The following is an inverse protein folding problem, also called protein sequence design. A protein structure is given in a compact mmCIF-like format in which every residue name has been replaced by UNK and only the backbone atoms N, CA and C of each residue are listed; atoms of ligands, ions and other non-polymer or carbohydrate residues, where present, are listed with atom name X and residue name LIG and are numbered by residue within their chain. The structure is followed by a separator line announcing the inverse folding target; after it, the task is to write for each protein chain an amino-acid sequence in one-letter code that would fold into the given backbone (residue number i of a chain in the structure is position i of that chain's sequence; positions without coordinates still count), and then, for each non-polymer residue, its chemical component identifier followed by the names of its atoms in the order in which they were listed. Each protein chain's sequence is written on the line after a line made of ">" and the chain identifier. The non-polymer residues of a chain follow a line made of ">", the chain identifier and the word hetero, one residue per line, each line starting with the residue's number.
data_IF_157102962764
#
_entry.id   IF_157102962764
#
_cell.length_a   1.000
_cell.length_b   1.000
_cell.length_c   1.000
_cell.angle_alpha   90.00
_cell.angle_beta   90.00
_cell.angle_gamma   90.00
#
_symmetry.space_group_name_H-M   'P 1'
#
loop_
_entity.id
_entity.type
_entity.pdbx_description
1 polymer ?
#
# COMPACT_ATOMS: atom_id res chain seq x y z
N UNK A 1 3.35 -69.07 -25.32
CA UNK A 1 2.00 -69.08 -25.90
C UNK A 1 1.03 -68.06 -25.06
N UNK A 2 1.02 -67.00 -25.62
CA UNK A 2 -0.14 -65.74 -26.55
C UNK A 2 -0.83 -65.85 -24.86
N UNK A 3 -0.98 -63.97 -24.77
CA UNK A 3 -1.75 -63.92 -24.63
C UNK A 3 -3.62 -63.82 -23.79
N UNK A 4 -3.71 -63.12 -22.57
CA UNK A 4 -4.66 -62.94 -21.76
C UNK A 4 -4.36 -61.96 -20.70
N UNK A 5 -4.75 -60.45 -20.66
CA UNK A 5 -5.74 -59.65 -21.04
C UNK A 5 -5.66 -58.55 -20.05
N UNK A 6 -5.63 -57.32 -20.94
CA UNK A 6 -5.92 -56.21 -19.62
C UNK A 6 -6.98 -55.80 -19.19
N UNK A 7 -6.76 -55.69 -17.78
CA UNK A 7 -7.99 -55.38 -17.31
C UNK A 7 -7.89 -54.97 -15.54
N UNK A 8 -7.11 -53.92 -14.87
CA UNK A 8 -7.40 -53.35 -14.06
C UNK A 8 -6.42 -51.47 -14.72
N UNK A 9 -7.20 -50.78 -15.33
CA UNK A 9 -7.11 -49.65 -15.53
C UNK A 9 -8.23 -48.56 -16.02
N UNK A 10 -9.29 -48.80 -15.01
CA UNK A 10 -10.39 -48.16 -15.52
C UNK A 10 -10.95 -47.98 -13.54
N UNK A 11 -10.31 -47.68 -12.64
CA UNK A 11 -10.70 -47.41 -11.70
C UNK A 11 -9.75 -45.63 -10.42
N UNK A 12 -9.75 -45.04 -11.43
CA UNK A 12 -9.32 -43.69 -11.55
C UNK A 12 -9.70 -42.94 -12.26
N UNK A 13 -10.54 -42.54 -12.52
CA UNK A 13 -11.13 -41.80 -13.66
C UNK A 13 -13.07 -40.85 -13.11
N UNK A 14 -13.13 -41.00 -11.69
CA UNK A 14 -15.00 -40.70 -10.95
C UNK A 14 -13.92 -39.63 -9.82
N UNK A 15 -13.50 -39.06 -9.67
CA UNK A 15 -13.33 -37.71 -8.80
C UNK A 15 -12.86 -36.53 -9.31
N UNK A 16 -12.67 -36.96 -10.97
CA UNK A 16 -12.65 -35.47 -11.52
C UNK A 16 -13.84 -34.27 -11.77
N UNK A 17 -15.06 -34.83 -11.30
CA UNK A 17 -16.02 -33.97 -11.76
C UNK A 17 -16.09 -32.61 -10.70
N UNK A 18 -15.46 -31.97 -9.98
CA UNK A 18 -15.26 -31.03 -8.91
C UNK A 18 -14.13 -29.81 -9.58
N UNK A 19 -13.47 -29.55 -10.76
CA UNK A 19 -12.69 -28.49 -10.96
C UNK A 19 -13.20 -27.95 -12.54
N UNK A 20 -13.07 -27.25 -13.07
CA UNK A 20 -12.66 -26.21 -14.20
C UNK A 20 -14.68 -25.94 -14.93
N UNK A 21 -15.43 -25.03 -13.83
CA UNK A 21 -16.02 -24.32 -14.83
C UNK A 21 -15.40 -22.52 -14.53
N UNK A 22 -14.55 -22.80 -14.98
CA UNK A 22 -13.75 -21.07 -15.34
C UNK A 22 -13.43 -21.10 -16.59
N UNK A 23 -14.81 -20.04 -17.29
CA UNK A 23 -14.76 -18.64 -18.64
C UNK A 23 -14.84 -20.24 -19.88
N UNK A 24 -16.18 -20.14 -20.50
CA UNK A 24 -15.86 -19.06 -22.09
C UNK A 24 -17.33 -20.10 -22.57
N UNK A 25 -18.42 -18.56 -22.90
CA UNK A 25 -19.71 -19.17 -23.30
C UNK A 25 -21.03 -18.79 -22.23
N UNK A 26 -20.89 -18.21 -20.88
CA UNK A 26 -21.73 -17.61 -20.67
C UNK A 26 -22.64 -16.07 -21.27
N UNK A 27 -23.63 -16.81 -21.81
CA UNK A 27 -24.17 -15.61 -22.66
C UNK A 27 -25.09 -14.92 -21.90
N UNK A 28 -24.75 -13.42 -21.52
CA UNK A 28 -25.25 -12.26 -21.31
C UNK A 28 -26.74 -12.31 -21.65
N UNK A 29 -27.75 -12.18 -20.74
CA UNK A 29 -28.73 -11.70 -21.00
C UNK A 29 -28.86 -10.11 -21.79
N UNK A 30 -29.73 -10.21 -22.56
CA UNK A 30 -29.63 -8.98 -23.83
C UNK A 30 -29.87 -7.26 -23.21
N UNK A 31 -30.36 -7.37 -21.58
CA UNK A 31 -30.53 -6.33 -20.72
C UNK A 31 -29.12 -5.78 -20.09
N UNK A 32 -28.81 -7.15 -19.47
CA UNK A 32 -27.15 -7.29 -18.69
C UNK A 32 -26.28 -6.97 -19.49
N UNK A 33 -26.35 -7.01 -20.72
CA UNK A 33 -25.32 -6.96 -21.66
C UNK A 33 -25.56 -5.49 -22.42
N UNK A 34 -27.05 -4.78 -22.32
CA UNK A 34 -27.11 -3.50 -22.87
C UNK A 34 -26.29 -2.51 -21.42
N UNK A 35 -26.58 -3.05 -19.92
CA UNK A 35 -26.03 -2.25 -19.39
C UNK A 35 -24.82 -2.71 -18.87
N UNK A 36 -24.03 -3.46 -19.27
CA UNK A 36 -22.59 -3.44 -19.66
C UNK A 36 -22.03 -2.75 -20.62
N UNK A 37 -22.53 -2.18 -21.71
CA UNK A 37 -22.38 -1.54 -22.96
C UNK A 37 -21.88 -0.11 -22.40
N UNK A 38 -23.32 0.52 -21.59
CA UNK A 38 -23.23 1.28 -20.96
C UNK A 38 -22.60 2.34 -19.85
N UNK A 39 -22.28 0.99 -19.34
CA UNK A 39 -21.31 1.34 -17.96
C UNK A 39 -20.06 1.37 -18.32
N UNK A 40 -19.44 0.25 -19.47
CA UNK A 40 -18.43 1.05 -20.45
C UNK A 40 -18.02 1.60 -21.64
N UNK A 41 -19.59 2.43 -21.74
CA UNK A 41 -19.50 3.92 -22.57
C UNK A 41 -18.80 4.89 -21.70
N UNK A 42 -19.14 5.07 -20.10
CA UNK A 42 -19.01 5.82 -19.13
C UNK A 42 -17.15 5.66 -18.73
N UNK A 43 -17.21 4.35 -18.72
CA UNK A 43 -15.68 4.11 -18.82
C UNK A 43 -14.98 4.99 -17.65
N UNK A 44 -16.07 5.37 -16.72
CA UNK A 44 -15.28 5.40 -14.65
C UNK A 44 -16.23 4.78 -13.96
N UNK A 45 -15.22 4.29 -13.03
CA UNK A 45 -16.05 4.02 -11.90
C UNK A 45 -16.29 5.07 -10.94
N UNK A 46 -17.62 5.18 -10.33
CA UNK A 46 -18.29 6.42 -9.61
C UNK A 46 -18.98 6.14 -8.49
N UNK A 47 -18.63 6.27 -7.37
CA UNK A 47 -19.19 6.13 -6.16
C UNK A 47 -20.50 7.01 -5.99
N UNK A 48 -21.43 6.61 -5.17
CA UNK A 48 -23.04 7.06 -5.33
C UNK A 48 -22.77 8.51 -5.08
N UNK A 49 -21.97 8.70 -4.79
CA UNK A 49 -22.31 10.47 -4.45
C UNK A 49 -20.88 11.29 -4.86
N UNK A 50 -20.92 12.33 -6.21
CA UNK A 50 -19.65 12.37 -6.63
C UNK A 50 -20.15 14.04 -7.25
N UNK A 51 -18.62 14.64 -7.05
CA UNK A 51 -18.66 16.34 -6.85
C UNK A 51 -18.97 16.91 -5.95
N UNK A 52 -18.50 18.73 -6.08
CA UNK A 52 -18.90 19.49 -5.03
C UNK A 52 -20.58 19.27 -3.97
N UNK A 53 -21.22 19.01 -5.30
CA UNK A 53 -22.98 18.62 -4.70
C UNK A 53 -23.21 17.14 -4.59
N UNK A 54 -22.33 16.59 -4.43
CA UNK A 54 -22.37 15.40 -4.11
C UNK A 54 -23.67 14.78 -4.85
N UNK A 55 -23.93 15.28 -5.94
CA UNK A 55 -24.56 14.28 -7.02
C UNK A 55 -24.34 13.13 -7.33
N UNK A 56 -26.00 12.53 -7.40
CA UNK A 56 -25.85 11.08 -7.42
C UNK A 56 -25.47 10.85 -9.23
N UNK A 57 -24.57 10.04 -9.54
CA UNK A 57 -24.07 9.99 -11.30
C UNK A 57 -25.33 8.50 -11.76
N UNK A 58 -25.70 8.85 -12.85
CA UNK A 58 -26.14 7.72 -13.72
C UNK A 58 -25.17 6.72 -13.76
N UNK A 59 -23.86 6.54 -13.68
CA UNK A 59 -23.21 5.51 -13.53
C UNK A 59 -23.63 4.62 -12.35
N UNK A 60 -23.55 5.19 -11.19
CA UNK A 60 -24.20 4.57 -10.09
C UNK A 60 -25.58 3.95 -9.99
N UNK A 61 -26.49 4.56 -11.21
CA UNK A 61 -27.66 3.72 -10.82
C UNK A 61 -27.15 2.77 -12.49
N UNK A 62 -26.47 2.65 -13.16
CA UNK A 62 -26.92 1.55 -13.70
C UNK A 62 -25.63 0.00 -12.75
N UNK A 63 -25.32 0.71 -12.21
CA UNK A 63 -24.47 -0.62 -11.26
C UNK A 63 -25.07 -1.02 -10.49
N UNK A 64 -26.08 0.02 -9.85
CA UNK A 64 -27.55 -0.87 -9.02
C UNK A 64 -28.42 -1.57 -9.71
N UNK A 65 -28.45 -1.25 -10.69
CA UNK A 65 -29.19 -1.83 -11.33
C UNK A 65 -28.70 -3.24 -12.18
N UNK A 66 -26.98 -3.34 -12.40
CA UNK A 66 -26.21 -4.24 -12.78
C UNK A 66 -26.81 -5.34 -11.90
N UNK A 67 -25.85 -4.98 -10.44
CA UNK A 67 -26.34 -5.63 -9.12
C UNK A 67 -27.37 -6.13 -8.86
N UNK A 68 -28.51 -5.65 -9.21
CA UNK A 68 -29.75 -5.85 -8.60
C UNK A 68 -30.68 -7.06 -9.72
N UNK A 69 -30.23 -6.71 -10.76
CA UNK A 69 -30.96 -7.78 -12.01
C UNK A 69 -29.99 -9.06 -12.69
N UNK A 70 -28.44 -8.70 -12.54
CA UNK A 70 -27.59 -9.93 -13.07
C UNK A 70 -27.31 -10.95 -11.87
N UNK A 71 -27.90 -12.00 -12.60
CA UNK A 71 -27.48 -13.24 -11.93
C UNK A 71 -25.86 -13.88 -11.61
N UNK A 72 -25.65 -14.12 -10.42
CA UNK A 72 -24.44 -14.29 -9.80
C UNK A 72 -23.04 -14.65 -10.96
N UNK A 73 -24.42 -15.57 -12.08
CA UNK A 73 -23.15 -16.32 -12.97
C UNK A 73 -23.17 -15.12 -13.48
N UNK A 74 -23.73 -14.11 -14.23
CA UNK A 74 -23.50 -13.09 -15.21
C UNK A 74 -22.32 -12.22 -15.02
N UNK A 75 -22.71 -12.16 -13.21
CA UNK A 75 -21.84 -11.23 -12.74
C UNK A 75 -20.37 -11.69 -12.50
N UNK A 76 -20.22 -12.93 -12.07
CA UNK A 76 -18.67 -13.94 -12.75
C UNK A 76 -18.34 -13.40 -13.27
N UNK A 77 -19.03 -13.97 -14.65
CA UNK A 77 -18.44 -13.25 -15.88
C UNK A 77 -17.92 -12.49 -16.81
N UNK A 78 -18.99 -11.43 -16.18
CA UNK A 78 -18.68 -10.17 -16.19
C UNK A 78 -17.13 -9.51 -15.57
N UNK A 79 -16.76 -10.20 -14.60
CA UNK A 79 -15.09 -9.93 -14.12
C UNK A 79 -14.20 -10.23 -15.02
N UNK A 80 -14.27 -10.99 -16.18
CA UNK A 80 -13.80 -11.06 -16.93
C UNK A 80 -13.81 -10.72 -18.27
N UNK A 81 -14.78 -9.46 -18.43
CA UNK A 81 -15.07 -8.11 -19.39
C UNK A 81 -13.86 -7.85 -20.00
N UNK A 82 -14.13 -7.09 -21.19
CA UNK A 82 -12.54 -6.40 -21.79
C UNK A 82 -12.08 -4.96 -21.10
N UNK A 83 -13.84 -4.24 -20.69
CA UNK A 83 -13.92 -3.13 -20.51
C UNK A 83 -13.10 -2.94 -18.77
N UNK A 84 -12.34 -2.78 -18.09
CA UNK A 84 -11.79 -2.65 -16.56
C UNK A 84 -12.87 -2.29 -15.60
N UNK A 85 -13.70 -1.36 -16.36
CA UNK A 85 -14.86 -0.14 -15.64
C UNK A 85 -16.04 -1.69 -15.11
N UNK A 86 -16.45 -2.53 -16.02
CA UNK A 86 -17.18 -3.30 -16.01
C UNK A 86 -16.41 -4.01 -15.15
N UNK A 87 -15.68 -5.04 -15.39
CA UNK A 87 -14.88 -6.05 -14.33
C UNK A 87 -15.00 -5.25 -13.02
N UNK A 88 -14.92 -3.97 -12.67
CA UNK A 88 -14.44 -3.34 -11.29
C UNK A 88 -16.21 -3.62 -10.59
N UNK A 89 -17.37 -3.08 -11.25
CA UNK A 89 -18.60 -2.97 -11.12
C UNK A 89 -18.58 -4.21 -10.49
N UNK A 90 -18.74 -5.48 -11.59
CA UNK A 90 -19.31 -7.21 -11.39
C UNK A 90 -18.65 -7.53 -10.05
N UNK A 91 -17.48 -6.99 -10.34
CA UNK A 91 -16.26 -7.65 -8.46
C UNK A 91 -16.96 -7.03 -7.47
N UNK A 92 -17.28 -6.15 -7.55
CA UNK A 92 -18.06 -5.13 -6.39
C UNK A 92 -19.36 -5.55 -6.24
N UNK A 93 -19.86 -5.74 -7.04
CA UNK A 93 -21.40 -6.57 -6.69
C UNK A 93 -21.00 -7.62 -6.27
N UNK A 94 -20.34 -8.83 -6.69
CA UNK A 94 -20.04 -10.10 -5.96
C UNK A 94 -19.48 -9.57 -4.77
N UNK A 95 -18.78 -8.92 -4.31
CA UNK A 95 -18.10 -8.52 -3.06
C UNK A 95 -19.04 -8.06 -2.07
N UNK A 96 -20.15 -7.25 -2.15
CA UNK A 96 -21.24 -6.71 -1.66
C UNK A 96 -22.33 -8.11 -1.07
N UNK A 97 -22.49 -8.82 -2.22
CA UNK A 97 -23.29 -10.06 -2.44
C UNK A 97 -22.08 -11.39 -1.60
N UNK A 98 -21.33 -11.32 -0.88
CA UNK A 98 -20.91 -12.25 -0.32
C UNK A 98 -20.36 -13.52 -0.92
N UNK A 99 -20.20 -13.81 -2.46
CA UNK A 99 -20.40 -14.54 -3.49
C UNK A 99 -19.54 -15.19 -3.31
N UNK A 100 -19.27 -16.40 -3.69
CA UNK A 100 -17.81 -17.72 -2.64
C UNK A 100 -16.92 -17.56 -3.93
N UNK A 101 -17.68 -16.99 -5.12
CA UNK A 101 -16.25 -16.91 -6.17
C UNK A 101 -15.47 -15.65 -5.88
N UNK A 102 -15.41 -14.68 -4.77
CA UNK A 102 -14.80 -13.69 -4.63
C UNK A 102 -13.34 -14.01 -4.52
N UNK A 103 -12.57 -15.11 -3.52
CA UNK A 103 -11.55 -15.32 -3.69
C UNK A 103 -10.92 -15.72 -4.93
N UNK A 104 -11.23 -16.83 -5.42
CA UNK A 104 -11.23 -17.53 -7.12
C UNK A 104 -10.77 -16.27 -8.18
N UNK A 105 -11.77 -15.48 -8.45
CA UNK A 105 -11.74 -13.87 -9.12
C UNK A 105 -10.44 -12.98 -8.54
N UNK A 106 -10.09 -13.16 -7.70
CA UNK A 106 -9.35 -12.33 -7.06
C UNK A 106 -8.00 -12.67 -7.61
N UNK A 107 -7.64 -14.11 -7.04
CA UNK A 107 -6.67 -14.73 -7.68
C UNK A 107 -6.45 -14.99 -9.18
N UNK A 108 -7.30 -14.97 -10.00
CA UNK A 108 -7.08 -14.85 -11.43
C UNK A 108 -7.17 -13.94 -11.67
N UNK A 109 -7.08 -12.22 -11.07
CA UNK A 109 -6.78 -10.63 -11.63
C UNK A 109 -6.03 -10.29 -10.73
N UNK A 110 -4.82 -10.73 -10.16
CA UNK A 110 -3.53 -10.62 -9.54
C UNK A 110 -2.56 -9.69 -10.43
N UNK A 111 -2.58 -9.90 -11.51
CA UNK A 111 -2.11 -9.60 -12.74
C UNK A 111 -2.63 -8.47 -13.72
N UNK A 112 -3.78 -8.29 -13.24
CA UNK A 112 -4.35 -7.37 -14.44
C UNK A 112 -4.45 -5.84 -13.74
N UNK A 113 -2.93 -5.30 -14.63
CA UNK A 113 -2.68 -4.15 -14.57
C UNK A 113 -3.68 -2.86 -15.42
N UNK A 114 -4.78 -3.16 -15.99
CA UNK A 114 -5.60 -2.62 -16.78
C UNK A 114 -6.03 -1.35 -16.05
N UNK A 115 -5.59 0.19 -16.37
CA UNK A 115 -6.19 1.31 -15.58
C UNK A 115 -8.11 1.43 -15.53
N UNK A 116 -8.33 1.31 -14.29
CA UNK A 116 -9.52 2.07 -14.06
C UNK A 116 -9.49 3.62 -13.30
N UNK A 117 -10.60 4.01 -14.05
CA UNK A 117 -10.45 5.80 -13.82
C UNK A 117 -11.69 5.29 -12.63
N UNK A 118 -11.34 6.56 -11.13
CA UNK A 118 -12.40 6.67 -10.32
C UNK A 118 -13.04 7.92 -9.86
N UNK A 119 -14.10 7.88 -9.78
CA UNK A 119 -14.53 9.53 -9.12
C UNK A 119 -14.88 9.11 -7.95
N UNK A 120 -14.66 9.13 -6.49
CA UNK A 120 -14.74 9.08 -5.45
C UNK A 120 -15.35 10.39 -4.36
N UNK A 121 -16.63 10.57 -4.38
CA UNK A 121 -16.87 12.05 -3.79
C UNK A 121 -16.42 13.37 -4.88
N UNK A 122 -15.51 14.13 -4.15
CA UNK A 122 -14.41 15.26 -5.49
C UNK A 122 -13.44 14.59 -5.82
N UNK A 123 -12.65 13.52 -5.41
CA UNK A 123 -11.79 12.79 -5.51
C UNK A 123 -11.78 11.86 -7.06
N UNK A 124 -10.85 12.59 -7.99
CA UNK A 124 -10.71 11.64 -9.30
C UNK A 124 -9.17 10.92 -8.83
N UNK A 125 -9.60 9.95 -9.49
CA UNK A 125 -8.08 8.91 -9.28
C UNK A 125 -7.96 7.68 -10.24
N UNK A 126 -6.72 6.81 -10.43
CA UNK A 126 -6.71 6.03 -11.04
C UNK A 126 -6.14 5.06 -10.11
N UNK A 127 -6.61 3.50 -10.53
CA UNK A 127 -5.89 2.03 -10.02
C UNK A 127 -6.04 0.93 -10.83
N UNK A 128 -4.80 0.36 -10.69
CA UNK A 128 -5.55 -1.02 -11.28
C UNK A 128 -6.17 -1.62 -10.87
N UNK A 129 -6.56 -2.39 -12.28
CA UNK A 129 -7.92 -3.63 -11.53
C UNK A 129 -7.75 -4.44 -10.52
N UNK A 130 -6.15 -5.15 -10.82
CA UNK A 130 -5.52 -6.28 -9.72
C UNK A 130 -6.11 -5.49 -8.04
N UNK A 131 -5.65 -4.34 -7.99
CA UNK A 131 -5.58 -3.21 -6.95
C UNK A 131 -7.10 -2.94 -6.03
N UNK A 132 -7.89 -2.79 -7.36
CA UNK A 132 -9.39 -2.52 -7.18
C UNK A 132 -10.07 -3.74 -6.10
N UNK A 133 -9.95 -4.99 -7.12
CA UNK A 133 -10.10 -6.12 -6.61
C UNK A 133 -9.45 -6.90 -5.28
N UNK A 134 -8.46 -6.30 -5.26
CA UNK A 134 -7.49 -6.63 -3.67
C UNK A 134 -8.19 -6.11 -2.63
N UNK A 135 -8.15 -4.64 -2.82
CA UNK A 135 -9.02 -4.12 -1.69
C UNK A 135 -10.23 -3.63 -1.64
N UNK A 136 -11.33 -4.48 -2.26
CA UNK A 136 -13.06 -4.75 -2.44
C UNK A 136 -13.17 -6.14 -1.83
N UNK A 137 -12.43 -6.85 -2.08
CA UNK A 137 -12.70 -8.44 -2.01
C UNK A 137 -12.90 -8.55 -0.39
N UNK A 138 -14.22 -8.98 -0.63
CA UNK A 138 -14.76 -9.70 0.82
C UNK A 138 -14.18 -11.17 1.03
N UNK A 139 -13.05 -11.18 1.62
CA UNK A 139 -12.72 -12.64 1.63
C UNK A 139 -12.05 -13.01 3.47
N UNK A 140 -11.87 -13.96 4.00
CA UNK A 140 -11.63 -14.39 5.50
C UNK A 140 -10.23 -14.02 5.20
N UNK A 141 -9.95 -13.74 6.84
CA UNK A 141 -8.20 -13.46 7.19
C UNK A 141 -7.61 -14.97 6.88
N UNK A 142 -8.08 -15.80 6.24
CA UNK A 142 -6.71 -17.08 5.52
C UNK A 142 -6.81 -17.02 4.43
N UNK A 143 -8.02 -16.08 3.56
CA UNK A 143 -7.77 -16.26 2.21
C UNK A 143 -6.83 -15.38 2.14
N UNK A 144 -6.62 -13.95 2.91
CA UNK A 144 -6.37 -12.87 2.77
C UNK A 144 -4.67 -13.00 2.73
N UNK A 145 -4.46 -13.50 3.96
CA UNK A 145 -3.48 -14.18 4.39
C UNK A 145 -2.42 -15.15 2.76
N UNK A 146 -3.21 -16.24 2.31
CA UNK A 146 -2.58 -16.46 0.98
C UNK A 146 -2.26 -16.05 -0.36
N UNK A 147 -3.12 -14.43 -0.57
CA UNK A 147 -3.22 -13.94 -1.20
C UNK A 147 -2.35 -12.51 -1.35
N UNK A 148 -1.97 -12.32 0.15
CA UNK A 148 -0.53 -11.74 0.55
C UNK A 148 0.57 -12.36 0.31
N UNK A 149 0.56 -13.48 1.06
CA UNK A 149 1.71 -13.85 -0.05
C UNK A 149 1.77 -14.47 -1.19
N UNK A 150 1.07 -14.78 -2.16
CA UNK A 150 1.43 -15.18 -3.41
C UNK A 150 1.68 -13.17 -4.11
N UNK A 151 1.01 -12.10 -3.50
CA UNK A 151 1.48 -10.61 -3.68
C UNK A 151 3.11 -10.99 -3.90
N UNK A 152 3.41 -11.49 -2.49
CA UNK A 152 4.42 -11.19 -1.96
C UNK A 152 6.27 -11.79 -2.47
N UNK A 153 5.56 -12.96 -2.90
CA UNK A 153 6.38 -14.12 -3.85
C UNK A 153 6.17 -14.27 -5.73
N UNK A 154 5.20 -13.71 -5.87
CA UNK A 154 5.43 -13.69 -6.76
C UNK A 154 5.46 -12.48 -8.18
N UNK A 155 6.75 -12.35 -8.36
CA UNK A 155 7.12 -11.22 -9.17
C UNK A 155 7.01 -10.25 -10.44
N UNK A 156 5.56 -11.41 -11.02
CA UNK A 156 5.00 -11.00 -12.44
C UNK A 156 3.47 -10.37 -12.39
N UNK A 157 3.25 -10.38 -10.88
CA UNK A 157 2.34 -9.43 -9.94
C UNK A 157 2.95 -8.17 -9.31
N UNK A 158 2.23 -6.66 -10.42
CA UNK A 158 2.93 -5.46 -10.45
C UNK A 158 1.42 -4.87 -10.02
N UNK A 159 1.05 -4.61 -8.56
CA UNK A 159 -0.20 -4.14 -7.83
C UNK A 159 0.76 -2.95 -6.87
N UNK A 160 0.13 -2.17 -6.44
CA UNK A 160 0.54 -1.33 -5.58
C UNK A 160 -0.09 -1.58 -4.28
N UNK A 161 -0.99 -2.97 -4.10
CA UNK A 161 -1.48 -3.68 -2.80
C UNK A 161 -0.09 -4.40 -2.33
N UNK A 162 1.26 -4.69 -3.13
CA UNK A 162 2.20 -5.45 -2.60
C UNK A 162 3.14 -4.24 -1.87
N UNK A 163 3.14 -2.98 -2.54
CA UNK A 163 3.54 -1.85 -1.61
C UNK A 163 2.90 -1.48 -0.61
N UNK A 164 1.78 -1.89 0.08
CA UNK A 164 0.78 -1.48 0.69
C UNK A 164 1.16 -2.62 2.04
N UNK A 165 0.97 -3.64 1.80
CA UNK A 165 1.82 -5.30 2.09
C UNK A 165 2.96 -4.99 2.90
N UNK A 166 4.38 -4.39 2.33
CA UNK A 166 5.44 -4.19 2.40
C UNK A 166 5.72 -2.89 3.59
N UNK A 167 4.54 -2.18 3.30
CA UNK A 167 4.51 -0.65 4.64
C UNK A 167 4.08 -1.42 5.51
N UNK A 168 3.21 -2.41 6.00
CA UNK A 168 2.56 -3.12 7.07
C UNK A 168 2.99 -4.62 7.93
N UNK A 169 3.88 -4.86 6.60
CA UNK A 169 3.99 -6.13 7.29
C UNK A 169 5.30 -6.06 8.84
N UNK A 170 4.76 -7.52 9.13
CA UNK A 170 5.43 -7.70 10.48
C UNK A 170 6.62 -8.51 10.55
N UNK A 171 7.86 -8.37 10.98
CA UNK A 171 8.76 -8.97 10.67
C UNK A 171 8.85 -10.50 10.84
N UNK A 172 8.61 -11.38 9.83
CA UNK A 172 8.21 -13.17 10.24
C UNK A 172 9.14 -13.48 9.58
N UNK A 173 10.34 -14.24 10.46
CA UNK A 173 11.29 -14.83 9.48
C UNK A 173 11.17 -15.70 8.53
N UNK A 174 9.79 -16.16 8.03
CA UNK A 174 9.57 -16.88 6.71
C UNK A 174 9.62 -15.83 5.10
N UNK A 175 9.53 -14.52 6.01
CA UNK A 175 9.52 -13.53 4.81
C UNK A 175 10.64 -13.26 4.61
N UNK A 176 11.79 -13.28 5.63
CA UNK A 176 12.92 -12.48 5.55
C UNK A 176 13.58 -12.59 4.63
N UNK A 177 14.27 -13.43 3.75
CA UNK A 177 15.01 -13.43 1.97
C UNK A 177 14.30 -13.47 0.96
N UNK A 178 12.82 -13.29 1.16
CA UNK A 178 12.15 -12.29 0.04
C UNK A 178 11.85 -10.72 0.14
N UNK A 179 12.28 -10.48 1.64
CA UNK A 179 12.01 -9.02 1.70
C UNK A 179 13.66 -8.29 1.31
N UNK A 180 14.32 -9.04 1.87
CA UNK A 180 15.65 -8.86 1.64
C UNK A 180 16.38 -8.71 0.23
N UNK A 181 15.40 -9.69 -0.61
CA UNK A 181 15.64 -9.77 -2.01
C UNK A 181 14.92 -8.26 -2.95
N UNK A 182 13.98 -8.17 -2.16
CA UNK A 182 12.71 -6.98 -2.93
C UNK A 182 13.31 -5.72 -2.53
N UNK A 183 14.24 -5.06 -1.19
CA UNK A 183 14.95 -4.48 -1.02
C UNK A 183 16.13 -4.03 -1.46
N UNK A 184 16.89 -5.53 -2.59
CA UNK A 184 17.58 -4.77 -3.48
C UNK A 184 17.28 -4.76 -4.45
N UNK A 185 15.93 -4.73 -5.27
CA UNK A 185 15.35 -4.22 -5.93
C UNK A 185 15.11 -2.76 -6.39
N UNK A 186 15.44 -2.50 -7.67
CA UNK A 186 14.87 -0.91 -8.01
C UNK A 186 13.16 -0.47 -7.75
N UNK A 187 12.60 -1.59 -8.03
CA UNK A 187 10.81 -1.95 -7.67
C UNK A 187 10.28 -1.39 -7.03
N UNK A 188 10.79 -2.33 -5.63
CA UNK A 188 10.48 -2.06 -4.57
C UNK A 188 11.31 -1.01 -3.07
N UNK A 189 11.64 0.56 -3.13
CA UNK A 189 12.34 0.57 -2.18
C UNK A 189 11.61 0.55 -1.20
N UNK A 190 10.42 0.62 -0.62
CA UNK A 190 9.51 0.23 0.79
C UNK A 190 10.24 -1.09 1.33
N UNK A 191 10.34 -1.85 0.35
CA UNK A 191 11.04 -2.95 1.08
C UNK A 191 12.52 -2.87 2.12
N UNK A 192 12.74 -1.32 1.95
CA UNK A 192 14.16 -1.17 2.39
C UNK A 192 13.65 -0.55 4.30
N UNK A 193 12.76 -0.65 4.11
CA UNK A 193 11.77 -0.03 5.52
C UNK A 193 11.57 -1.66 6.11
N UNK A 194 10.58 -2.66 5.32
CA UNK A 194 10.05 -3.63 5.72
C UNK A 194 11.72 -4.62 6.12
N UNK A 195 12.95 -4.28 5.62
CA UNK A 195 13.88 -5.54 5.95
C UNK A 195 14.37 -4.66 7.42
N UNK A 196 14.15 -3.46 7.42
CA UNK A 196 15.09 -2.61 8.75
C UNK A 196 14.28 -2.83 9.78
N UNK A 197 13.10 -3.58 9.74
CA UNK A 197 11.70 -4.25 11.03
C UNK A 197 12.26 -5.15 11.55
N UNK A 198 13.48 -5.86 10.93
CA UNK A 198 13.85 -7.56 11.76
C UNK A 198 15.39 -6.94 12.63
N UNK A 199 15.87 -5.93 12.07
CA UNK A 199 17.15 -5.43 12.74
C UNK A 199 18.29 -6.15 12.81
N UNK A 200 18.51 -6.69 11.73
CA UNK A 200 19.69 -7.66 11.36
C UNK A 200 21.28 -6.82 10.84
N UNK A 201 22.00 -6.47 11.53
CA UNK A 201 23.02 -6.38 11.98
C UNK A 201 23.21 -6.14 10.27
N UNK A 202 23.15 -7.74 10.08
CA UNK A 202 23.95 -8.31 8.82
C UNK A 202 23.01 -7.51 7.17
N UNK A 203 21.90 -6.51 7.58
CA UNK A 203 21.13 -5.88 6.42
C UNK A 203 21.88 -4.16 6.88
N UNK A 204 23.15 -4.01 7.53
CA UNK A 204 23.12 -2.39 7.48
C UNK A 204 23.84 -1.63 6.58
N UNK A 205 25.14 -2.66 5.54
CA UNK A 205 25.49 -2.48 4.30
C UNK A 205 24.27 -1.92 3.26
N UNK A 206 23.15 -2.97 3.36
CA UNK A 206 21.92 -2.43 2.19
C UNK A 206 21.25 -1.70 2.34
N UNK A 207 20.97 -0.50 3.75
CA UNK A 207 20.60 0.18 4.06
C UNK A 207 21.56 1.38 4.01
N UNK A 208 22.91 1.46 4.10
CA UNK A 208 23.83 2.72 3.88
C UNK A 208 23.51 2.60 2.53
N UNK A 209 23.69 1.17 1.23
CA UNK A 209 23.58 2.03 -0.13
C UNK A 209 21.88 2.99 -0.23
N UNK A 210 21.16 1.76 0.05
CA UNK A 210 20.07 3.15 0.14
C UNK A 210 19.97 4.60 0.38
N UNK A 211 20.76 4.93 1.14
CA UNK A 211 21.24 6.72 1.71
C UNK A 211 21.61 7.29 0.10
N UNK A 212 22.33 6.48 -0.65
CA UNK A 212 22.78 6.88 -1.50
C UNK A 212 22.26 6.60 -3.25
N UNK A 213 21.39 5.89 -3.08
CA UNK A 213 20.43 5.55 -4.00
C UNK A 213 19.48 6.40 -4.66
N UNK A 214 18.88 6.75 -5.87
CA UNK A 214 17.86 7.71 -6.15
C UNK A 214 16.80 7.24 -6.01
N UNK A 215 15.78 8.12 -5.18
CA UNK A 215 14.38 7.54 -4.90
C UNK A 215 14.61 6.71 -3.92
N UNK A 216 15.42 6.48 -3.02
CA UNK A 216 15.85 5.59 -1.65
C UNK A 216 15.84 5.98 -0.55
N UNK A 217 16.82 7.41 -0.74
CA UNK A 217 16.70 8.36 0.76
C UNK A 217 16.12 8.22 1.90
N UNK A 218 14.41 8.74 1.27
CA UNK A 218 13.25 8.66 2.26
C UNK A 218 13.37 7.39 3.24
N UNK A 219 12.87 6.43 2.73
CA UNK A 219 13.19 5.03 2.96
C UNK A 219 14.36 4.88 3.52
N UNK A 220 15.59 4.81 3.38
CA UNK A 220 16.79 4.53 4.10
C UNK A 220 16.57 5.43 5.61
N UNK A 221 15.91 6.34 5.73
CA UNK A 221 15.53 7.25 6.97
C UNK A 221 14.42 6.46 7.53
N UNK A 222 13.73 6.33 6.87
CA UNK A 222 12.77 5.52 7.48
C UNK A 222 12.97 4.17 8.27
N UNK A 223 13.60 3.34 7.46
CA UNK A 223 14.78 2.36 7.48
C UNK A 223 15.39 2.70 9.12
N UNK A 224 16.10 3.97 9.35
CA UNK A 224 16.89 4.29 10.67
C UNK A 224 15.83 4.65 11.63
N UNK A 225 15.16 4.86 11.56
CA UNK A 225 13.47 4.90 12.73
C UNK A 225 13.56 3.68 13.20
N UNK A 226 13.52 2.64 12.31
CA UNK A 226 13.03 1.14 12.91
C UNK A 226 14.06 0.28 13.27
N UNK A 227 15.28 1.02 12.69
CA UNK A 227 16.67 -0.02 13.59
C UNK A 227 17.98 1.42 13.37
N UNK A 228 17.98 1.53 14.96
CA UNK A 228 18.51 3.04 14.46
C UNK A 228 20.45 2.81 15.06
N UNK A 229 21.14 1.72 13.88
CA UNK A 229 22.76 1.43 13.63
C UNK A 229 23.53 2.31 13.58
N UNK A 230 24.51 2.71 14.34
CA UNK A 230 25.87 3.66 14.48
C UNK A 230 25.95 4.23 13.07
N UNK A 231 26.30 3.49 11.67
CA UNK A 231 26.40 3.36 10.81
C UNK A 231 25.71 4.39 10.02
N UNK A 232 23.98 4.69 10.00
CA UNK A 232 23.80 5.39 9.64
C UNK A 232 23.69 6.94 10.31
N UNK A 233 24.53 7.16 11.31
CA UNK A 233 24.68 8.69 11.17
C UNK A 233 24.92 9.75 10.94
N UNK A 234 26.24 9.16 9.76
CA UNK A 234 26.80 9.83 9.28
C UNK A 234 25.80 10.58 7.95
N UNK A 235 25.39 9.52 7.35
CA UNK A 235 24.27 9.84 6.50
C UNK A 235 22.63 10.98 6.85
N UNK A 236 22.55 10.59 7.66
CA UNK A 236 21.32 11.41 8.20
C UNK A 236 21.68 12.90 8.75
N UNK A 237 23.01 13.22 8.81
CA UNK A 237 23.56 14.04 9.36
C UNK A 237 23.61 15.06 7.97
N UNK A 238 24.23 14.31 7.04
CA UNK A 238 24.39 15.05 5.64
C UNK A 238 23.42 15.47 5.46
N UNK A 239 21.84 14.34 5.21
CA UNK A 239 20.28 14.54 4.71
C UNK A 239 19.91 15.98 5.23
N UNK A 240 20.57 15.69 6.52
CA UNK A 240 19.25 17.01 7.59
C UNK A 240 20.55 18.83 6.43
N UNK A 241 21.64 18.61 6.73
CA UNK A 241 22.52 20.08 5.80
C UNK A 241 22.40 19.74 5.18
N UNK A 242 21.91 18.83 3.61
CA UNK A 242 21.65 19.22 2.52
C UNK A 242 20.24 19.90 2.15
N UNK A 243 18.97 19.17 3.47
CA UNK A 243 17.95 19.16 3.43
C UNK A 243 17.59 20.80 3.91
N UNK A 244 18.25 21.28 4.78
CA UNK A 244 18.72 22.47 5.51
C UNK A 244 18.73 23.41 4.68
N UNK A 245 19.52 22.89 3.92
CA UNK A 245 19.82 23.97 2.76
C UNK A 245 19.33 24.53 1.43
N UNK A 246 18.33 23.70 1.43
CA UNK A 246 16.85 23.90 0.28
C UNK A 246 16.55 24.64 0.69
N UNK A 247 15.91 25.49 -0.61
CA UNK A 247 14.46 26.37 -0.29
C UNK A 247 13.56 25.78 -0.56
N UNK A 248 13.30 24.27 -1.12
CA UNK A 248 12.27 23.63 -1.08
C UNK A 248 11.65 22.75 0.22
N UNK A 249 10.65 22.17 0.17
CA UNK A 249 10.35 22.00 1.53
C UNK A 249 9.50 20.63 1.37
N UNK A 250 9.96 19.27 2.30
CA UNK A 250 9.99 17.96 2.39
C UNK A 250 9.20 17.66 3.75
N UNK A 251 7.67 17.79 4.15
CA UNK A 251 7.54 17.74 5.63
C UNK A 251 7.68 16.48 5.85
N UNK A 252 7.41 14.96 4.75
CA UNK A 252 8.18 13.73 5.57
C UNK A 252 9.18 13.54 5.23
N UNK A 253 10.03 13.76 4.91
CA UNK A 253 11.42 13.68 4.87
C UNK A 253 11.91 14.36 6.18
N UNK A 254 11.74 15.71 6.52
CA UNK A 254 12.32 16.40 7.69
C UNK A 254 11.31 15.65 9.26
N UNK A 255 10.58 14.91 8.84
CA UNK A 255 9.95 14.31 9.98
C UNK A 255 10.70 13.06 9.89
N UNK A 256 10.72 12.31 9.22
CA UNK A 256 11.13 11.47 9.32
C UNK A 256 12.84 11.66 10.01
N UNK A 257 13.56 12.57 9.44
CA UNK A 257 15.31 12.94 9.78
C UNK A 257 15.26 12.89 11.35
N UNK A 258 14.12 14.38 11.99
CA UNK A 258 13.85 14.45 13.59
C UNK A 258 13.74 13.21 14.42
N UNK A 259 13.05 12.38 13.69
CA UNK A 259 12.98 11.32 14.51
C UNK A 259 13.59 9.78 14.40
N UNK A 260 14.58 9.99 13.30
CA UNK A 260 15.71 9.23 13.16
C UNK A 260 16.90 9.60 14.20
N UNK A 261 17.14 11.15 14.10
CA UNK A 261 18.18 11.42 14.63
C UNK A 261 17.93 12.06 16.20
N UNK A 262 16.64 11.91 16.91
CA UNK A 262 16.34 11.49 17.97
C UNK A 262 16.98 10.34 19.05
N UNK A 263 17.01 9.13 18.18
CA UNK A 263 17.71 8.13 18.64
C UNK A 263 18.93 7.98 18.21
N UNK A 264 20.15 9.14 17.99
CA UNK A 264 20.95 9.16 18.34
C UNK A 264 21.68 10.61 19.34
N UNK A 265 21.79 10.37 20.37
CA UNK A 265 21.93 11.39 21.73
C UNK A 265 23.07 11.75 21.57
N UNK A 266 23.53 12.79 20.88
CA UNK A 266 25.04 13.75 20.89
C UNK A 266 24.82 14.80 20.69
N UNK A 267 25.96 15.67 21.16
CA UNK A 267 26.47 16.95 20.99
C UNK A 267 25.95 17.55 19.75
N UNK A 268 26.56 16.81 18.60
CA UNK A 268 26.35 17.32 16.95
C UNK A 268 24.28 17.35 16.89
N UNK A 269 23.90 15.91 16.95
CA UNK A 269 22.69 16.18 16.87
C UNK A 269 22.20 17.49 17.50
N UNK A 270 22.54 17.30 19.16
CA UNK A 270 21.97 18.88 19.92
C UNK A 270 21.62 19.96 19.06
N UNK A 271 23.32 19.98 18.51
CA UNK A 271 23.43 21.29 17.50
C UNK A 271 22.51 21.25 16.16
N UNK A 272 22.05 20.39 15.93
CA UNK A 272 21.40 20.56 14.61
C UNK A 272 19.89 20.65 14.95
N UNK A 273 19.67 20.41 16.35
CA UNK A 273 18.31 20.41 16.84
C UNK A 273 18.24 22.34 17.24
N UNK A 274 18.83 22.44 17.95
CA UNK A 274 19.08 23.78 17.96
C UNK A 274 19.35 25.19 16.82
N UNK A 275 20.07 24.90 16.01
CA UNK A 275 20.00 25.01 14.55
C UNK A 275 18.20 25.40 14.02
N UNK A 276 17.30 24.62 14.95
CA UNK A 276 15.82 24.68 14.30
C UNK A 276 15.51 25.64 15.37
N UNK A 277 15.60 26.14 16.38
CA UNK A 277 15.22 26.89 17.43
C UNK A 277 15.84 28.42 17.34
N UNK A 278 16.72 28.51 16.92
CA UNK A 278 17.34 29.68 16.01
C UNK A 278 17.29 30.41 14.77
N UNK A 279 16.91 29.65 14.55
CA UNK A 279 16.09 30.30 12.90
C UNK A 279 15.53 31.29 12.81
N UNK A 280 16.01 32.34 12.02
CA UNK A 280 15.03 33.54 12.01
C UNK A 280 13.78 33.80 11.21
N UNK A 281 13.84 32.29 9.84
CA UNK A 281 12.84 32.12 9.42
C UNK A 281 11.56 31.55 10.17
N UNK A 282 10.40 32.42 10.44
CA UNK A 282 9.48 31.95 10.76
C UNK A 282 8.74 30.59 10.50
N UNK A 283 8.44 30.70 9.07
CA UNK A 283 7.87 29.20 8.82
C UNK A 283 8.88 27.82 8.61
N UNK A 284 9.92 27.79 8.82
CA UNK A 284 10.93 27.39 8.98
C UNK A 284 10.89 26.59 10.65
N UNK A 285 11.02 27.58 11.60
CA UNK A 285 10.77 27.53 13.03
C UNK A 285 9.41 26.79 13.31
N UNK A 286 8.54 27.32 12.94
CA UNK A 286 7.12 26.63 13.60
C UNK A 286 6.87 25.43 13.08
N UNK A 287 6.96 25.12 11.17
CA UNK A 287 7.06 23.53 10.85
C UNK A 287 7.80 22.87 11.46
N UNK A 288 9.45 23.05 11.96
CA UNK A 288 10.52 22.15 12.24
C UNK A 288 10.01 21.94 13.41
N UNK A 289 9.94 23.27 14.66
CA UNK A 289 9.68 22.83 15.77
C UNK A 289 8.39 21.86 16.24
N UNK A 290 7.49 21.86 15.24
CA UNK A 290 6.74 20.87 15.65
C UNK A 290 7.57 19.40 15.17
N UNK A 291 7.65 19.41 14.38
CA UNK A 291 8.38 17.77 13.90
C UNK A 291 9.47 17.15 14.70
N UNK A 292 10.13 18.29 15.56
CA UNK A 292 11.02 18.19 16.60
C UNK A 292 10.56 18.06 17.53
N UNK A 293 9.73 18.42 18.23
CA UNK A 293 8.96 18.59 19.56
C UNK A 293 8.19 16.74 19.12
N UNK A 294 7.73 16.76 18.30
CA UNK A 294 6.88 14.95 18.21
C UNK A 294 8.14 14.16 18.32
N UNK A 295 9.55 14.54 17.51
CA UNK A 295 10.90 13.13 17.80
C UNK A 295 11.37 13.08 18.56
N UNK A 296 11.09 14.56 20.14
CA UNK A 296 12.04 14.34 21.03
C UNK A 296 10.88 13.94 22.42
N UNK A 297 9.68 14.25 22.03
CA UNK A 297 8.52 13.12 22.68
C UNK A 297 8.58 11.86 22.45
N UNK A 298 8.91 11.72 21.51
CA UNK A 298 8.20 9.74 21.08
C UNK A 298 9.70 9.32 21.44
N UNK A 299 10.96 9.73 21.01
CA UNK A 299 12.13 9.16 21.75
C UNK A 299 13.18 10.29 22.85
N UNK A 300 12.38 10.40 23.81
CA UNK A 300 12.80 10.92 25.09
C UNK A 300 14.54 10.42 25.36
N UNK A 301 14.93 11.43 25.66
CA UNK A 301 16.51 11.30 25.92
C UNK A 301 16.88 12.59 27.07
N UNK A 302 17.63 13.16 28.18
CA UNK A 302 17.86 13.57 28.85
C UNK A 302 18.96 14.70 28.15
N UNK A 303 19.67 14.51 27.16
CA UNK A 303 20.24 16.03 26.11
C UNK A 303 19.31 16.10 25.69
N UNK A 304 18.00 15.97 25.22
CA UNK A 304 16.83 17.03 24.55
C UNK A 304 15.74 17.14 25.63
N UNK A 305 15.99 16.96 26.74
CA UNK A 305 14.80 17.46 27.75
C UNK A 305 14.88 19.28 27.69
N UNK A 306 16.01 19.75 27.53
CA UNK A 306 15.87 21.42 27.78
C UNK A 306 15.12 22.06 26.66
N UNK A 307 15.29 21.32 25.32
CA UNK A 307 14.76 21.12 24.34
C UNK A 307 12.89 21.76 24.20
N UNK A 308 12.44 21.27 25.47
CA UNK A 308 10.90 21.11 25.30
C UNK A 308 11.02 22.18 25.46
N UNK A 309 11.42 23.10 26.58
CA UNK A 309 10.88 24.43 27.23
C UNK A 309 11.54 25.33 26.31
N UNK A 310 11.84 25.33 25.29
CA UNK A 310 12.33 25.75 23.87
C UNK A 310 11.29 26.60 23.06
N UNK A 311 10.70 25.16 22.84
CA UNK A 311 9.69 25.33 21.66
C UNK A 311 8.80 26.08 22.22
N UNK A 312 8.50 27.20 21.32
CA UNK A 312 7.06 28.27 21.42
C UNK A 312 6.62 27.93 20.19
N UNK A 313 5.39 27.23 20.56
CA UNK A 313 4.27 26.91 19.34
C UNK A 313 3.19 26.99 20.00
N UNK A 314 2.22 28.12 19.32
CA UNK A 314 0.77 28.38 19.33
C UNK A 314 0.01 27.15 19.72
N UNK A 315 -1.20 27.38 20.23
CA UNK A 315 -2.41 26.36 20.56
C UNK A 315 -2.60 25.39 19.75
N UNK A 316 -3.11 25.94 18.12
CA UNK A 316 -3.47 25.35 17.20
C UNK A 316 -2.21 24.40 16.30
N UNK A 317 -0.84 24.81 16.46
CA UNK A 317 0.55 23.87 16.59
C UNK A 317 0.65 22.93 17.53
N UNK A 318 0.58 23.41 18.73
CA UNK A 318 0.24 22.40 19.86
C UNK A 318 -0.32 21.49 19.61
N UNK A 319 -1.88 21.56 18.95
CA UNK A 319 -2.88 20.63 18.92
C UNK A 319 -2.30 19.54 17.45
N UNK A 320 -1.90 19.97 16.55
CA UNK A 320 -1.62 19.35 15.88
C UNK A 320 -0.09 18.28 16.38
N UNK A 321 0.48 18.89 16.69
CA UNK A 321 1.74 17.83 17.73
C UNK A 321 1.28 17.05 18.40
N UNK A 322 0.01 17.26 19.27
CA UNK A 322 -0.66 15.67 20.78
C UNK A 322 -1.66 15.22 18.94
N UNK A 323 -2.05 15.33 17.89
CA UNK A 323 -2.86 14.55 17.88
C UNK A 323 -1.84 13.24 17.17
N UNK A 324 -0.64 14.32 16.56
CA UNK A 324 0.47 12.97 16.28
C UNK A 324 1.28 12.46 17.09
N UNK A 325 1.36 12.88 17.82
CA UNK A 325 1.73 12.11 19.20
C UNK A 325 1.06 10.26 19.32
N UNK A 326 -0.15 10.89 19.69
CA UNK A 326 -1.41 9.83 19.88
C UNK A 326 -1.93 9.20 18.71
N UNK A 327 -1.14 9.45 17.51
CA UNK A 327 -1.15 8.23 16.10
C UNK A 327 0.06 7.23 16.86
N UNK A 328 -0.07 5.98 17.23
CA UNK A 328 0.69 5.06 17.19
C UNK A 328 0.52 4.58 15.50
N UNK A 329 1.70 4.10 15.20
CA UNK A 329 2.59 3.72 13.86
C UNK A 329 2.64 2.54 13.81
#
# INVERSE_FOLDING_TARGET
>A
MKRIGYFLFLLFLSLSCYAQTTGNNVQLRPDISKLAKEIAKENRWMSRAVGYAGTRPAQWDRFEKLREQASPVELRALTGHENPVVRCYAFYALSLSLDTAVYTILLNHLTDTSKVSTLIGCLGSSQKVGDFFYSNAAVSGRQRYAVDSILLFNDSINLYAKWELLNKIKPEQRYYHRIKELALSADYPIAIEALAKYRDTADVEIIKKAFKKEGCEGYAISAAIAFPAPEFYSYLTASFEEEWSRKSYSYPKWRALYQALAQYPNEKTLSLFNKTLTTKDKFKYQTLSKFLLIAITKFPHELFEPLNAKVKLDDYEMAEVKEEINRTY
#
